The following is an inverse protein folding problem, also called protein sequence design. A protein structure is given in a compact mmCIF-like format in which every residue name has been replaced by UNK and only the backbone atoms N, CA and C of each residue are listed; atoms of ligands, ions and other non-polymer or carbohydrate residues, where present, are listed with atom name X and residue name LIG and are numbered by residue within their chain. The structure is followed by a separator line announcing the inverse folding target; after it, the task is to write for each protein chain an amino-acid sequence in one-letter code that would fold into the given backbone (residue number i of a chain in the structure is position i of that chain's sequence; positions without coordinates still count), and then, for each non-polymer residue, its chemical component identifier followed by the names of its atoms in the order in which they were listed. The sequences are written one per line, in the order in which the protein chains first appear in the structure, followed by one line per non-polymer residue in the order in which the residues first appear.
data_IF_005745122495
#
_entry.id   IF_005745122495
#
_cell.length_a   1.000
_cell.length_b   1.000
_cell.length_c   1.000
_cell.angle_alpha   90.00
_cell.angle_beta   90.00
_cell.angle_gamma   90.00
#
_symmetry.space_group_name_H-M   'P 1'
#
loop_
_entity.id
_entity.type
_entity.pdbx_description
1 polymer ?
#
# COMPACT_ATOMS: atom_id res chain seq x y z
N UNK A 1 50.32 5.74 -1.49
CA UNK A 1 49.77 6.08 -0.03
C UNK A 1 48.41 6.26 0.16
N UNK A 2 48.01 4.75 0.87
CA UNK A 2 46.91 4.26 0.18
C UNK A 2 46.04 4.52 1.58
N UNK A 3 44.66 5.24 1.41
CA UNK A 3 43.64 5.55 2.72
C UNK A 3 42.22 3.93 2.43
N UNK A 4 42.36 3.14 3.59
CA UNK A 4 41.14 2.25 3.35
C UNK A 4 40.38 2.96 4.80
N UNK A 5 39.00 2.79 3.75
CA UNK A 5 37.99 3.06 4.95
C UNK A 5 37.51 1.91 5.65
N UNK A 6 37.50 1.70 6.95
CA UNK A 6 37.02 0.87 8.03
C UNK A 6 36.15 0.73 8.19
N UNK A 7 34.80 -0.28 7.78
CA UNK A 7 33.31 -0.61 8.69
C UNK A 7 33.41 -0.10 10.24
N UNK A 8 31.96 1.02 10.13
CA UNK A 8 31.32 1.04 11.52
C UNK A 8 30.50 0.51 12.48
N UNK A 9 31.05 -0.76 12.96
CA UNK A 9 30.06 -1.53 13.55
C UNK A 9 29.38 -0.67 14.92
N UNK A 10 28.01 -0.35 14.89
CA UNK A 10 27.57 -0.19 15.96
C UNK A 10 26.81 -1.41 16.28
N UNK A 11 27.03 -2.57 16.80
CA UNK A 11 26.08 -3.32 17.97
C UNK A 11 25.58 -2.79 18.93
N UNK A 12 24.13 -1.79 18.80
CA UNK A 12 23.26 -1.40 19.71
C UNK A 12 22.39 -2.32 20.01
N UNK A 13 22.37 -3.57 21.10
CA UNK A 13 21.21 -4.75 20.77
C UNK A 13 20.82 -4.32 22.10
N UNK A 14 19.59 -3.35 21.60
CA UNK A 14 18.52 -2.72 22.85
C UNK A 14 17.86 -4.00 23.17
N UNK A 15 17.34 -5.19 23.63
CA UNK A 15 16.11 -5.93 24.15
C UNK A 15 15.07 -5.12 23.60
N UNK A 16 14.55 -5.55 22.23
CA UNK A 16 12.98 -5.41 22.20
C UNK A 16 12.10 -6.37 22.35
N UNK A 17 11.15 -6.16 23.65
CA UNK A 17 10.13 -7.04 23.66
C UNK A 17 9.52 -8.17 23.16
N UNK A 18 9.93 -9.58 23.15
CA UNK A 18 8.99 -10.36 22.09
C UNK A 18 7.23 -10.16 22.13
N UNK A 19 7.35 -9.04 21.04
CA UNK A 19 5.56 -8.86 21.02
C UNK A 19 5.69 -10.41 20.39
N UNK A 20 4.80 -10.98 21.44
CA UNK A 20 3.31 -11.97 20.60
C UNK A 20 2.62 -11.47 20.10
N UNK A 21 2.86 -11.51 18.71
CA UNK A 21 2.05 -11.41 17.56
C UNK A 21 0.66 -12.42 17.67
N UNK A 22 -0.07 -12.08 18.48
CA UNK A 22 -1.50 -12.54 18.41
C UNK A 22 -2.03 -12.13 17.15
N UNK A 23 -1.79 -13.57 16.51
CA UNK A 23 -2.16 -13.55 14.97
C UNK A 23 -3.54 -14.51 15.08
N UNK A 24 -4.62 -13.52 15.66
CA UNK A 24 -5.98 -13.80 15.29
C UNK A 24 -6.32 -14.23 14.12
N UNK A 25 -6.89 -15.54 13.74
CA UNK A 25 -6.95 -15.67 12.17
C UNK A 25 -8.37 -14.59 12.01
N UNK A 26 -7.99 -13.79 11.19
CA UNK A 26 -8.64 -12.79 10.97
C UNK A 26 -9.77 -13.18 9.85
N UNK A 27 -10.67 -14.06 10.59
CA UNK A 27 -11.97 -15.04 8.76
C UNK A 27 -11.69 -13.81 7.51
N UNK A 28 -10.92 -14.41 6.82
CA UNK A 28 -10.48 -13.12 5.29
C UNK A 28 -12.53 -13.17 5.06
N UNK A 29 -12.58 -12.32 5.33
CA UNK A 29 -14.27 -11.27 4.83
C UNK A 29 -13.84 -11.42 3.34
N UNK A 30 -15.07 -11.52 2.63
CA UNK A 30 -15.15 -12.18 1.00
C UNK A 30 -14.14 -10.64 0.70
N UNK A 31 -13.03 -10.64 0.19
CA UNK A 31 -12.69 -8.96 -0.02
C UNK A 31 -14.07 -8.39 -0.97
N UNK A 32 -14.49 -7.67 -0.67
CA UNK A 32 -15.67 -6.84 -1.27
C UNK A 32 -15.00 -6.21 -2.70
N UNK A 33 -15.03 -7.39 -4.00
CA UNK A 33 -14.67 -6.74 -5.53
C UNK A 33 -15.09 -5.38 -5.52
N UNK A 34 -15.43 -4.15 -5.91
CA UNK A 34 -15.90 -2.81 -6.21
C UNK A 34 -15.48 -2.95 -7.80
N UNK A 35 -16.27 -2.65 -8.82
CA UNK A 35 -16.43 -1.76 -9.89
C UNK A 35 -16.18 -0.52 -10.21
N UNK A 36 -15.12 -0.19 -10.83
CA UNK A 36 -14.03 1.49 -11.10
C UNK A 36 -14.62 1.26 -12.59
N UNK A 37 -15.52 2.75 -12.47
CA UNK A 37 -15.10 3.45 -13.99
C UNK A 37 -14.81 4.39 -14.30
N UNK A 38 -13.70 4.84 -14.81
CA UNK A 38 -13.52 6.41 -15.05
C UNK A 38 -14.84 6.66 -15.65
N UNK A 39 -15.47 8.19 -15.59
CA UNK A 39 -16.25 8.90 -16.07
C UNK A 39 -16.09 9.81 -17.04
N UNK A 40 -14.36 10.17 -17.26
CA UNK A 40 -13.50 10.97 -18.62
C UNK A 40 -12.93 10.42 -19.48
N UNK A 41 -12.91 8.91 -19.15
CA UNK A 41 -11.63 8.56 -20.19
C UNK A 41 -12.48 6.81 -20.55
N UNK A 42 -13.61 6.39 -20.11
CA UNK A 42 -14.27 5.27 -20.51
C UNK A 42 -13.60 4.03 -20.23
N UNK A 43 -12.90 4.05 -19.29
CA UNK A 43 -12.43 3.03 -19.03
C UNK A 43 -13.00 2.23 -17.48
N UNK A 44 -12.87 0.88 -17.87
CA UNK A 44 -13.53 0.08 -16.27
C UNK A 44 -12.61 -0.91 -15.91
N UNK A 45 -12.47 -1.23 -14.60
CA UNK A 45 -11.49 -1.96 -13.94
C UNK A 45 -12.07 -2.37 -12.52
N UNK A 46 -11.46 -3.80 -11.99
CA UNK A 46 -12.36 -4.05 -10.59
C UNK A 46 -11.44 -4.06 -9.94
N UNK A 47 -11.41 -3.52 -8.66
CA UNK A 47 -10.49 -3.29 -6.83
C UNK A 47 -11.01 -3.85 -5.87
N UNK A 48 -10.28 -4.41 -4.85
CA UNK A 48 -10.75 -4.57 -3.66
C UNK A 48 -10.73 -3.98 -2.70
N UNK A 49 -10.18 -2.47 -2.46
CA UNK A 49 -9.19 -2.04 -1.18
C UNK A 49 -9.27 -0.56 -1.68
N UNK A 50 -8.09 0.35 -2.62
CA UNK A 50 -7.72 1.39 -2.89
C UNK A 50 -7.79 1.56 -4.27
N UNK A 51 -8.14 2.97 -4.85
CA UNK A 51 -7.73 3.68 -5.70
C UNK A 51 -7.11 4.68 -6.15
N UNK A 52 -5.79 4.31 -7.22
CA UNK A 52 -4.31 5.37 -7.08
C UNK A 52 -4.73 6.28 -8.16
N UNK A 53 -5.33 7.93 -8.06
CA UNK A 53 -4.62 8.19 -9.26
C UNK A 53 -3.93 9.75 -9.48
N UNK A 54 -2.93 9.59 -10.55
CA UNK A 54 -2.06 10.65 -10.54
C UNK A 54 -3.17 12.16 -11.45
N UNK A 55 -3.43 12.96 -11.12
CA UNK A 55 -4.05 14.21 -11.14
C UNK A 55 -2.89 15.49 -11.17
N UNK A 56 -3.44 16.18 -12.39
CA UNK A 56 -2.31 17.54 -12.82
C UNK A 56 -3.24 18.30 -11.89
N UNK A 57 -2.27 19.60 -11.53
CA UNK A 57 -2.85 20.63 -11.11
C UNK A 57 -4.04 21.31 -11.96
N UNK A 58 -5.11 21.97 -11.44
CA UNK A 58 -6.14 22.34 -12.13
C UNK A 58 -7.06 20.78 -12.89
N UNK A 59 -6.61 19.68 -12.98
CA UNK A 59 -7.48 18.61 -13.64
C UNK A 59 -8.18 18.07 -12.56
N UNK A 60 -9.20 17.16 -12.81
CA UNK A 60 -9.98 16.47 -12.07
C UNK A 60 -9.65 14.90 -12.29
N UNK A 61 -10.03 13.90 -11.81
CA UNK A 61 -10.27 12.55 -11.98
C UNK A 61 -11.54 12.15 -11.17
N UNK A 62 -12.57 11.63 -11.69
CA UNK A 62 -13.91 10.84 -11.79
C UNK A 62 -14.26 9.94 -11.69
N UNK A 63 -14.44 9.12 -10.89
CA UNK A 63 -14.88 7.27 -10.93
C UNK A 63 -16.28 7.56 -10.27
N UNK A 64 -17.36 6.93 -11.16
CA UNK A 64 -18.38 5.78 -10.23
C UNK A 64 -17.85 4.22 -9.77
N UNK A 65 -17.91 3.86 -8.67
CA UNK A 65 -17.91 2.68 -7.94
C UNK A 65 -19.67 2.37 -7.77
N UNK A 66 -19.16 1.10 -8.31
CA UNK A 66 -20.40 0.05 -8.17
C UNK A 66 -19.89 -1.29 -7.13
N UNK A 67 -21.06 -2.10 -6.43
CA UNK A 67 -20.57 -3.09 -5.84
C UNK A 67 -20.49 -4.07 -7.22
N UNK A 68 -19.44 -5.25 -7.27
CA UNK A 68 -19.87 -6.31 -8.54
C UNK A 68 -21.41 -6.96 -8.45
#
# INVERSE_FOLDING_TARGET
MSVRLSHLTASDTESRPASTRSTVPRARAAADTYRVSSLLDDESWTIENEIRAVVGPHDVAMFRISSA
#
